data_IF_327726373531
#
_entry.id   IF_327726373531
#
_cell.length_a   1.000
_cell.length_b   1.000
_cell.length_c   1.000
_cell.angle_alpha   90.00
_cell.angle_beta   90.00
_cell.angle_gamma   90.00
#
_symmetry.space_group_name_H-M   'P 1'
#
loop_
_entity.id
_entity.type
_entity.pdbx_description
1 polymer ?
#
# COMPACT_ATOMS: atom_id res chain seq x y z
N UNK A 1 -9.08 0.37 -4.44
CA UNK A 1 -8.83 1.63 -3.52
C UNK A 1 -7.57 1.75 -2.73
N UNK A 2 -7.20 2.82 -3.32
CA UNK A 2 -5.79 3.15 -2.74
C UNK A 2 -6.00 4.66 -1.53
N UNK A 3 -5.32 4.33 -0.59
CA UNK A 3 -5.17 5.09 0.72
C UNK A 3 -4.13 5.53 0.84
N UNK A 4 -4.64 7.12 0.85
CA UNK A 4 -2.96 7.72 0.68
C UNK A 4 -3.04 8.54 1.82
N UNK A 5 -2.07 8.59 2.76
CA UNK A 5 -1.98 9.92 4.05
C UNK A 5 -0.86 11.07 3.67
N UNK A 6 -1.86 12.01 4.34
CA UNK A 6 -1.16 13.27 4.17
C UNK A 6 -1.07 13.71 5.64
N UNK A 7 -0.66 13.37 6.03
CA UNK A 7 0.01 13.95 7.33
C UNK A 7 1.67 14.43 7.02
N UNK A 8 1.76 15.83 8.16
CA UNK A 8 3.04 16.30 7.93
C UNK A 8 4.35 15.97 7.55
N UNK A 9 4.41 14.27 7.88
CA UNK A 9 6.05 13.54 8.04
C UNK A 9 5.72 13.17 6.29
N UNK A 10 4.62 12.89 5.70
CA UNK A 10 4.50 12.49 4.26
C UNK A 10 5.56 14.07 3.17
N UNK A 11 5.33 15.12 3.63
CA UNK A 11 5.96 16.51 3.16
C UNK A 11 7.66 16.38 3.35
N UNK A 12 8.05 15.80 4.59
CA UNK A 12 9.68 16.07 4.39
C UNK A 12 10.55 15.25 4.11
N UNK A 13 11.50 16.05 2.99
CA UNK A 13 12.10 15.65 2.14
C UNK A 13 13.47 15.15 2.47
N UNK A 14 13.20 13.79 2.95
CA UNK A 14 14.38 12.85 3.24
C UNK A 14 14.75 11.64 2.34
N UNK A 15 13.83 11.46 1.45
CA UNK A 15 14.02 10.10 0.52
C UNK A 15 15.42 10.64 -0.33
N UNK A 16 16.12 10.30 -1.02
CA UNK A 16 17.28 10.22 -1.80
C UNK A 16 16.81 9.42 -3.11
N UNK A 17 16.63 10.28 -4.27
CA UNK A 17 16.20 9.74 -5.46
C UNK A 17 17.79 9.10 -6.34
N UNK A 18 18.20 8.59 -7.19
CA UNK A 18 19.57 7.99 -8.02
C UNK A 18 20.10 9.37 -8.24
N UNK A 19 19.88 10.05 -8.86
CA UNK A 19 20.55 12.08 -8.87
C UNK A 19 20.62 12.29 -8.05
N UNK A 20 21.12 11.69 -6.50
CA UNK A 20 21.09 12.65 -5.42
C UNK A 20 20.18 13.79 -4.72
N UNK A 21 19.24 14.22 -5.67
CA UNK A 21 18.07 14.99 -5.58
C UNK A 21 17.12 14.27 -4.37
N UNK A 22 16.72 15.14 -3.67
CA UNK A 22 16.09 14.68 -2.16
C UNK A 22 14.43 15.34 -2.70
N UNK A 23 13.53 14.82 -2.36
CA UNK A 23 12.36 14.48 -2.49
C UNK A 23 11.49 14.58 -1.38
N UNK A 24 10.31 14.37 -1.13
CA UNK A 24 9.11 13.72 -0.35
C UNK A 24 8.90 12.76 -0.43
N UNK A 25 7.75 12.17 0.36
CA UNK A 25 7.15 10.79 0.18
C UNK A 25 5.94 11.02 -0.23
N UNK A 26 5.31 11.76 -0.05
CA UNK A 26 4.34 12.46 -0.91
C UNK A 26 4.47 12.42 -2.57
N UNK A 27 4.99 13.26 -3.10
CA UNK A 27 5.72 13.32 -4.37
C UNK A 27 6.02 11.97 -5.02
N UNK A 28 7.42 11.31 -4.01
CA UNK A 28 7.14 10.03 -4.56
C UNK A 28 6.14 8.61 -4.52
N UNK A 29 5.23 8.94 -3.52
CA UNK A 29 4.13 8.50 -3.60
C UNK A 29 3.07 8.83 -4.84
N UNK A 30 2.46 10.08 -5.02
CA UNK A 30 1.93 10.42 -6.06
C UNK A 30 2.17 9.42 -7.51
N UNK A 31 4.08 9.69 -7.76
CA UNK A 31 4.24 9.20 -9.16
C UNK A 31 4.41 7.37 -9.43
N UNK A 32 4.42 6.92 -8.03
CA UNK A 32 4.39 5.53 -7.89
C UNK A 32 2.64 4.80 -7.64
N UNK A 33 2.10 5.65 -7.37
CA UNK A 33 0.47 5.49 -7.61
C UNK A 33 -0.10 5.89 -8.90
N UNK A 34 0.01 6.85 -9.59
CA UNK A 34 0.45 7.36 -10.64
C UNK A 34 0.69 5.78 -12.06
N UNK A 35 2.01 5.06 -11.57
CA UNK A 35 2.37 4.42 -12.53
C UNK A 35 1.62 2.99 -12.26
N UNK A 36 1.08 2.51 -10.91
CA UNK A 36 0.47 1.80 -10.58
C UNK A 36 -0.87 1.07 -11.24
N UNK A 37 -1.59 2.44 -11.11
CA UNK A 37 -2.74 2.73 -11.72
C UNK A 37 -2.89 2.93 -13.08
N UNK A 38 -2.16 3.60 -13.81
CA UNK A 38 -1.79 3.49 -15.37
C UNK A 38 -1.43 2.09 -15.82
N UNK A 39 -0.55 1.26 -14.99
CA UNK A 39 0.34 -0.49 -15.38
C UNK A 39 -1.13 -1.52 -15.32
N UNK A 40 -2.06 -1.70 -14.12
CA UNK A 40 -3.33 -1.92 -13.59
C UNK A 40 -3.92 -1.55 -14.69
N UNK A 41 -4.35 -0.85 -15.31
CA UNK A 41 -5.48 -0.39 -16.48
C UNK A 41 -4.30 -0.99 -17.83
N UNK A 42 -3.05 -0.73 -17.89
CA UNK A 42 -2.86 -1.45 -18.91
C UNK A 42 -2.84 -3.11 -19.33
N UNK A 43 -2.76 -3.62 -18.13
CA UNK A 43 -2.80 -5.28 -17.75
C UNK A 43 -4.57 -5.72 -17.99
N UNK A 44 -5.32 -4.82 -17.39
CA UNK A 44 -6.90 -5.26 -17.97
C UNK A 44 -7.28 -3.85 -17.84
N UNK A 45 -8.23 -3.08 -18.66
CA UNK A 45 -9.07 -1.89 -18.71
C UNK A 45 -9.99 -2.34 -17.60
N UNK A 46 -10.70 -3.56 -17.52
CA UNK A 46 -11.50 -3.73 -16.45
C UNK A 46 -11.80 -2.94 -14.96
N UNK A 47 -10.45 -3.17 -14.78
CA UNK A 47 -10.37 -2.86 -13.59
C UNK A 47 -10.46 -1.12 -13.26
N UNK A 48 -11.10 -1.55 -12.10
CA UNK A 48 -11.69 0.39 -11.10
C UNK A 48 -11.06 0.52 -9.94
N UNK A 49 -10.64 2.20 -10.44
CA UNK A 49 -9.67 2.56 -9.22
C UNK A 49 -10.41 4.04 -8.66
N UNK A 50 -10.40 3.74 -7.11
CA UNK A 50 -10.39 4.61 -6.01
C UNK A 50 -9.33 5.36 -5.15
N UNK A 51 -9.80 6.95 -4.93
CA UNK A 51 -8.61 7.51 -4.23
C UNK A 51 -9.13 8.05 -3.08
N UNK A 52 -9.22 7.74 -1.71
CA UNK A 52 -9.01 7.62 -0.66
C UNK A 52 -7.83 8.68 -0.02
N UNK A 53 -8.31 9.83 0.49
CA UNK A 53 -7.25 10.17 1.40
C UNK A 53 -7.50 10.12 3.02
N UNK A 54 -5.88 9.99 3.52
CA UNK A 54 -5.97 9.87 5.11
C UNK A 54 -5.79 10.82 5.85
N UNK A 55 -6.16 11.55 6.57
CA UNK A 55 -5.75 12.84 7.07
C UNK A 55 -6.77 12.75 8.65
N UNK A 56 -7.43 12.97 9.56
CA UNK A 56 -8.04 12.66 10.82
C UNK A 56 -8.92 11.59 10.61
N UNK A 57 -9.41 11.76 9.45
CA UNK A 57 -10.92 11.05 8.91
C UNK A 57 -10.13 10.46 7.55
N UNK A 58 -11.02 9.60 6.94
CA UNK A 58 -11.01 8.87 5.80
C UNK A 58 -12.26 9.51 4.62
N UNK A 59 -11.55 10.16 3.62
CA UNK A 59 -12.39 11.19 2.54
C UNK A 59 -12.20 10.42 1.25
N UNK A 60 -13.12 9.70 1.02
CA UNK A 60 -12.87 9.59 -0.87
C UNK A 60 -12.62 10.63 -1.62
N UNK A 61 -12.01 11.08 -2.77
CA UNK A 61 -11.78 12.12 -3.14
C UNK A 61 -12.18 11.54 -4.59
N UNK A 62 -12.04 10.04 -5.20
CA UNK A 62 -12.71 9.46 -6.18
C UNK A 62 -13.34 8.20 -6.33
N UNK A 63 -14.46 8.17 -6.31
CA UNK A 63 -15.23 6.96 -6.23
C UNK A 63 -14.36 6.02 -7.65
N UNK A 64 -15.07 4.29 -7.43
CA UNK A 64 -14.97 3.57 -8.56
C UNK A 64 -14.68 4.28 -10.14
N UNK A 65 -13.92 4.41 -11.05
CA UNK A 65 -13.46 4.78 -12.31
C UNK A 65 -12.38 3.75 -12.60
N UNK A 66 -13.15 2.84 -13.92
CA UNK A 66 -11.97 2.67 -14.98
C UNK A 66 -10.93 3.60 -15.52
N UNK A 67 -11.60 4.81 -15.29
CA UNK A 67 -10.73 6.07 -16.25
C UNK A 67 -9.54 6.51 -15.17
N UNK A 68 -8.07 6.44 -15.91
CA UNK A 68 -7.05 6.51 -14.74
C UNK A 68 -6.24 7.88 -14.58
N UNK A 69 -7.17 9.09 -15.74
CA UNK A 69 -7.22 10.36 -15.66
C UNK A 69 -7.64 10.73 -14.44
N UNK A 70 -8.90 10.40 -14.25
CA UNK A 70 -9.83 10.99 -13.22
C UNK A 70 -8.86 10.93 -11.76
N UNK A 71 -8.74 9.46 -11.53
CA UNK A 71 -7.79 9.44 -10.43
C UNK A 71 -6.44 10.01 -10.40
N UNK A 72 -5.43 10.83 -11.26
CA UNK A 72 -3.63 10.85 -11.59
C UNK A 72 -4.75 12.24 -11.61
N UNK A 73 -6.07 12.99 -11.99
CA UNK A 73 -6.25 14.46 -11.66
C UNK A 73 -6.25 14.60 -10.31
N UNK A 74 -7.01 13.96 -9.56
CA UNK A 74 -7.36 13.69 -7.75
C UNK A 74 -5.58 14.11 -7.17
N UNK A 75 -5.18 13.08 -7.70
CA UNK A 75 -3.74 12.55 -7.02
C UNK A 75 -2.63 13.90 -6.99
N UNK A 76 -2.85 14.46 -8.09
CA UNK A 76 -1.61 15.83 -7.90
C UNK A 76 -2.28 16.74 -7.22
N UNK A 77 -3.02 17.16 -7.24
CA UNK A 77 -3.44 18.33 -6.35
C UNK A 77 -3.71 18.51 -5.15
N UNK A 78 -3.04 17.34 -4.20
CA UNK A 78 -3.03 17.06 -2.58
C UNK A 78 -1.99 17.79 -2.33
N UNK A 79 -2.11 17.94 -0.84
CA UNK A 79 -1.58 18.97 0.21
C UNK A 79 -1.35 18.27 1.59
N UNK A 80 -0.23 18.05 2.38
CA UNK A 80 -0.39 17.77 3.57
C UNK A 80 -0.89 18.55 4.39
N UNK A 81 -1.23 18.09 5.57
CA UNK A 81 -2.09 18.79 6.76
C UNK A 81 -2.25 17.94 8.17
N UNK A 82 -1.63 18.53 9.22
CA UNK A 82 -1.45 18.15 10.72
C UNK A 82 -2.46 17.47 10.58
N UNK A 83 -2.02 15.75 11.33
CA UNK A 83 -2.68 15.05 11.51
C UNK A 83 -2.72 14.84 13.41
N UNK A 84 -3.94 14.35 13.95
CA UNK A 84 -3.58 13.54 15.09
C UNK A 84 -4.39 12.67 15.39
N UNK A 85 -4.67 11.74 14.42
CA UNK A 85 -5.82 10.90 14.76
C UNK A 85 -5.52 9.79 13.31
N UNK A 86 -6.09 8.62 13.11
CA UNK A 86 -6.31 7.64 11.84
C UNK A 86 -7.12 7.07 11.91
N UNK A 87 -7.83 6.99 10.80
CA UNK A 87 -8.99 6.03 11.04
C UNK A 87 -8.60 4.96 9.29
N UNK A 88 -8.62 3.84 9.79
CA UNK A 88 -7.92 2.70 8.87
C UNK A 88 -8.85 2.47 7.57
N UNK A 89 -10.14 2.86 7.77
CA UNK A 89 -10.66 2.03 6.80
C UNK A 89 -11.82 3.42 6.43
N UNK A 90 -12.77 4.25 5.03
CA UNK A 90 -13.62 4.80 5.02
C UNK A 90 -14.88 4.33 5.59
N UNK A 91 -15.36 5.30 6.25
CA UNK A 91 -16.71 4.87 6.71
C UNK A 91 -17.90 4.24 5.66
N UNK A 92 -17.37 4.91 4.11
CA UNK A 92 -18.96 4.72 2.99
C UNK A 92 -18.81 3.01 2.94
N UNK A 93 -19.77 2.22 2.53
CA UNK A 93 -20.02 0.75 2.48
C UNK A 93 -19.22 0.56 0.88
N UNK A 94 -18.03 -0.24 1.22
CA UNK A 94 -18.13 -1.01 0.24
C UNK A 94 -18.50 -1.91 0.11
N UNK A 95 -19.22 -2.84 -1.40
CA UNK A 95 -19.67 -3.84 -1.91
C UNK A 95 -18.81 -4.64 -1.58
N UNK A 96 -19.45 -5.75 -1.25
CA UNK A 96 -18.31 -6.93 -1.24
C UNK A 96 -19.06 -8.36 -1.90
N UNK A 97 -18.03 -8.78 -2.73
CA UNK A 97 -18.39 -9.73 -3.65
C UNK A 97 -19.00 -11.46 -3.27
N UNK A 98 -20.02 -11.69 -3.20
CA UNK A 98 -20.35 -13.20 -3.14
C UNK A 98 -20.41 -14.09 -3.81
N UNK A 99 -20.20 -15.60 -3.82
CA UNK A 99 -20.21 -16.31 -4.80
C UNK A 99 -20.37 -17.65 -3.67
N UNK A 100 -21.75 -18.14 -4.40
CA UNK A 100 -22.04 -19.92 -3.94
C UNK A 100 -21.22 -20.79 -3.04
N UNK A 101 -20.03 -21.03 -3.93
CA UNK A 101 -18.96 -21.60 -3.47
C UNK A 101 -17.40 -20.90 -3.56
N UNK A 102 -16.92 -20.38 -2.66
CA UNK A 102 -16.19 -19.49 -2.34
C UNK A 102 -14.67 -20.58 -3.02
N UNK A 103 -13.79 -21.91 -3.12
CA UNK A 103 -13.33 -22.77 -3.22
C UNK A 103 -13.28 -22.58 -4.76
N UNK A 104 -14.23 -22.89 -5.28
CA UNK A 104 -14.64 -22.95 -6.55
C UNK A 104 -15.04 -21.89 -8.05
N UNK A 105 -15.51 -21.31 -7.40
CA UNK A 105 -16.66 -20.16 -8.49
C UNK A 105 -15.64 -19.06 -8.08
N UNK A 106 -14.70 -18.60 -9.18
CA UNK A 106 -14.18 -17.11 -9.06
C UNK A 106 -15.34 -16.16 -8.75
N UNK A 107 -15.20 -15.03 -7.67
CA UNK A 107 -16.07 -14.07 -7.90
C UNK A 107 -16.32 -13.46 -9.09
N UNK A 108 -17.43 -11.98 -9.30
CA UNK A 108 -17.29 -11.62 -10.00
C UNK A 108 -16.43 -9.97 -10.03
N UNK A 109 -15.84 -10.16 -9.02
CA UNK A 109 -14.92 -8.96 -8.98
C UNK A 109 -14.11 -9.13 -7.48
N UNK A 110 -12.75 -8.32 -7.03
CA UNK A 110 -12.48 -8.43 -5.80
C UNK A 110 -12.28 -7.33 -5.36
N UNK A 111 -12.46 -6.77 -4.18
CA UNK A 111 -11.75 -5.56 -3.38
C UNK A 111 -10.66 -5.57 -2.88
N UNK A 112 -9.65 -4.69 -3.21
CA UNK A 112 -8.62 -4.28 -2.60
C UNK A 112 -8.33 -3.02 -2.13
N UNK A 113 -7.58 -3.01 -0.93
CA UNK A 113 -7.22 -1.57 -0.35
C UNK A 113 -5.34 -1.86 -0.21
N UNK A 114 -5.01 -0.86 -1.01
CA UNK A 114 -3.62 -0.05 -0.46
C UNK A 114 -3.38 0.70 0.03
N UNK A 115 -2.90 0.47 1.22
CA UNK A 115 -2.77 2.22 2.00
C UNK A 115 -1.51 2.17 2.01
N UNK A 116 -0.83 3.33 1.93
CA UNK A 116 -0.03 4.41 2.00
C UNK A 116 0.56 5.00 3.14
N UNK A 117 0.94 4.77 4.07
CA UNK A 117 0.55 5.09 5.41
C UNK A 117 2.36 5.59 5.85
N UNK A 118 2.18 6.85 6.18
CA UNK A 118 3.23 7.47 6.50
C UNK A 118 3.88 7.87 7.73
N UNK A 119 2.61 8.05 8.88
CA UNK A 119 2.82 8.72 10.29
C UNK A 119 3.73 7.61 11.24
N UNK A 120 4.51 7.94 12.34
CA UNK A 120 5.48 7.07 13.19
C UNK A 120 4.23 7.12 14.55
N UNK A 121 3.79 7.19 14.73
CA UNK A 121 2.70 7.80 16.19
C UNK A 121 1.22 7.87 15.68
N UNK A 122 0.96 6.85 15.86
CA UNK A 122 -1.06 7.61 16.15
C UNK A 122 -1.25 6.30 16.41
N UNK A 123 -2.48 6.50 17.47
CA UNK A 123 -3.26 5.17 17.68
C UNK A 123 -4.33 5.01 16.49
N UNK A 124 -4.40 4.02 16.06
CA UNK A 124 -5.69 3.67 14.97
C UNK A 124 -6.82 3.37 15.84
N UNK A 125 -7.98 4.40 15.20
CA UNK A 125 -8.97 4.60 15.71
C UNK A 125 -10.00 3.56 15.24
N UNK A 126 -10.10 2.46 15.29
CA UNK A 126 -11.19 1.93 14.50
C UNK A 126 -12.50 2.24 14.63
N UNK A 127 -12.65 3.50 13.76
CA UNK A 127 -14.53 3.06 13.31
C UNK A 127 -14.67 2.77 12.90
N UNK A 128 -15.49 1.58 13.45
CA UNK A 128 -16.85 0.85 12.52
C UNK A 128 -16.37 -0.69 12.78
N UNK A 129 -15.94 -1.42 13.95
CA UNK A 129 -15.79 -2.24 14.74
C UNK A 129 -16.82 -3.73 13.87
N UNK A 130 -17.90 -3.86 13.91
CA UNK A 130 -18.73 -4.99 12.83
C UNK A 130 -18.38 -5.07 11.57
N UNK A 131 -18.52 -3.44 10.85
CA UNK A 131 -17.79 -3.30 9.25
C UNK A 131 -16.83 -4.03 9.00
N UNK A 132 -15.64 -3.29 9.68
CA UNK A 132 -14.33 -3.47 9.06
C UNK A 132 -13.94 -4.91 9.48
N UNK A 133 -14.42 -5.93 10.70
CA UNK A 133 -14.53 -7.06 11.06
C UNK A 133 -14.89 -8.20 9.02
N UNK A 134 -16.31 -7.92 8.96
CA UNK A 134 -17.12 -8.09 7.94
C UNK A 134 -15.88 -8.01 6.94
N UNK A 135 -15.42 -6.76 6.18
CA UNK A 135 -14.20 -6.64 5.15
C UNK A 135 -13.12 -7.71 5.47
N UNK A 136 -12.43 -8.31 6.34
CA UNK A 136 -11.15 -8.41 6.47
C UNK A 136 -11.68 -10.09 6.87
N UNK A 137 -12.89 -10.22 7.00
CA UNK A 137 -13.40 -12.05 7.33
C UNK A 137 -13.19 -12.48 5.55
N UNK A 138 -14.13 -11.22 4.80
CA UNK A 138 -14.43 -11.39 3.26
C UNK A 138 -13.08 -12.37 2.46
N UNK A 139 -13.27 -13.02 2.04
CA UNK A 139 -12.34 -14.25 1.28
C UNK A 139 -11.60 -13.15 0.01
N UNK A 140 -12.38 -12.20 -0.36
CA UNK A 140 -12.57 -11.53 -1.54
C UNK A 140 -12.00 -10.16 -1.20
N UNK A 141 -11.81 -9.41 0.04
CA UNK A 141 -11.24 -8.18 0.36
C UNK A 141 -9.54 -8.55 0.99
N UNK A 142 -8.94 -7.55 0.13
CA UNK A 142 -7.68 -7.82 0.78
C UNK A 142 -7.20 -6.57 1.32
N UNK A 143 -6.31 -6.53 1.80
CA UNK A 143 -5.39 -5.25 2.84
C UNK A 143 -4.10 -5.17 2.48
N UNK A 144 -3.41 -4.15 1.85
CA UNK A 144 -2.10 -4.18 1.56
C UNK A 144 -1.48 -3.06 1.94
N UNK A 145 -0.37 -2.77 2.58
CA UNK A 145 0.50 -1.59 3.61
C UNK A 145 1.80 -1.27 2.92
N UNK A 146 1.48 -0.01 2.43
CA UNK A 146 3.36 0.25 2.27
C UNK A 146 3.57 1.57 3.81
N UNK A 147 4.17 0.89 4.55
CA UNK A 147 4.73 2.06 5.51
C UNK A 147 5.96 2.48 5.44
N UNK A 148 5.93 4.24 5.46
CA UNK A 148 6.41 4.73 5.34
C UNK A 148 6.96 5.04 6.68
N UNK A 149 8.33 5.05 7.35
CA UNK A 149 8.93 5.36 8.81
C UNK A 149 10.21 5.93 9.09
N UNK A 150 10.20 6.84 10.13
CA UNK A 150 11.66 7.69 10.21
C UNK A 150 12.50 6.53 10.66
N UNK A 151 12.11 5.25 10.47
CA UNK A 151 14.02 4.52 11.14
C UNK A 151 14.44 4.90 12.51
N UNK A 152 15.50 5.04 12.55
CA UNK A 152 16.29 5.12 14.06
C UNK A 152 16.71 6.62 13.95
N UNK A 153 15.88 7.55 13.71
CA UNK A 153 16.10 8.91 13.57
C UNK A 153 16.01 9.41 15.02
N UNK A 154 17.42 10.49 15.62
CA UNK A 154 18.20 9.45 17.09
C UNK A 154 16.57 10.62 18.00
N UNK A 155 15.74 11.01 18.20
CA UNK A 155 14.57 11.52 18.89
C UNK A 155 13.23 10.63 19.20
N UNK A 156 13.08 9.39 18.59
CA UNK A 156 11.68 8.45 18.04
C UNK A 156 11.92 7.03 18.66
N UNK A 157 11.14 6.87 19.69
CA UNK A 157 11.62 5.29 20.36
C UNK A 157 11.37 4.18 19.55
N UNK A 158 12.22 3.45 19.15
CA UNK A 158 12.19 2.36 18.10
C UNK A 158 11.00 1.47 18.46
N UNK A 159 10.20 1.45 19.37
CA UNK A 159 9.40 0.54 19.44
C UNK A 159 7.90 1.21 19.13
N UNK A 160 8.27 2.25 18.78
CA UNK A 160 6.32 2.87 18.31
C UNK A 160 6.26 2.67 16.99
N UNK A 161 7.29 2.89 15.91
CA UNK A 161 6.62 2.01 14.88
C UNK A 161 7.26 0.79 14.46
N UNK A 162 7.57 -0.05 15.13
CA UNK A 162 7.08 -1.46 15.00
C UNK A 162 6.36 -1.94 15.32
N UNK A 163 5.29 -1.65 16.57
CA UNK A 163 4.14 -1.33 17.00
C UNK A 163 3.34 -1.38 16.44
N UNK A 164 2.93 -0.10 15.02
CA UNK A 164 1.94 0.06 14.22
C UNK A 164 2.46 -0.80 13.03
N UNK A 165 3.82 -1.33 12.53
CA UNK A 165 3.58 -2.31 11.70
C UNK A 165 3.23 -3.60 12.25
N UNK A 166 3.11 -3.94 13.29
CA UNK A 166 2.61 -5.23 13.96
C UNK A 166 1.23 -4.81 14.02
N UNK A 167 0.55 -3.88 14.35
CA UNK A 167 -0.75 -3.86 13.95
C UNK A 167 -1.43 -3.74 12.91
N UNK A 168 -0.10 -3.67 11.65
CA UNK A 168 -1.10 -3.87 10.53
C UNK A 168 -0.73 -5.20 10.00
N UNK A 169 0.32 -6.23 10.88
CA UNK A 169 0.30 -7.47 10.70
C UNK A 169 -0.93 -8.16 10.90
N UNK A 170 -1.85 -7.47 12.17
CA UNK A 170 -2.52 -8.40 13.10
C UNK A 170 -3.99 -8.77 11.98
N UNK A 171 -3.97 -7.33 11.04
CA UNK A 171 -4.99 -7.27 10.32
C UNK A 171 -5.13 -8.07 9.42
N UNK A 172 -3.56 -9.30 9.00
CA UNK A 172 -3.81 -10.19 7.79
C UNK A 172 -3.88 -11.52 8.92
N UNK A 173 -5.83 -11.91 8.91
CA UNK A 173 -6.18 -13.25 9.63
C UNK A 173 -5.95 -14.30 8.29
N UNK A 174 -5.80 -13.72 7.22
CA UNK A 174 -5.60 -14.96 6.26
C UNK A 174 -4.21 -15.32 5.52
N UNK A 175 -3.47 -14.68 5.93
CA UNK A 175 -2.01 -14.90 5.09
C UNK A 175 -1.92 -13.95 3.94
N UNK A 176 -2.92 -12.91 3.76
CA UNK A 176 -3.03 -12.93 1.94
C UNK A 176 -2.57 -11.61 1.58
N UNK A 177 -2.27 -10.79 2.58
CA UNK A 177 -2.21 -9.12 2.55
C UNK A 177 -0.41 -9.05 2.17
N UNK A 178 -0.34 -8.27 1.80
CA UNK A 178 1.52 -7.84 1.54
C UNK A 178 1.48 -6.58 2.07
N UNK A 179 2.92 -6.74 3.04
CA UNK A 179 3.15 -5.33 3.91
C UNK A 179 4.19 -5.12 3.81
N UNK A 180 4.69 -3.92 3.01
CA UNK A 180 5.85 -3.38 2.94
C UNK A 180 6.47 -2.11 4.24
N UNK A 181 7.86 -2.40 4.55
CA UNK A 181 8.35 -1.19 5.36
C UNK A 181 9.27 -0.54 4.67
N UNK A 182 9.29 1.21 4.45
CA UNK A 182 10.41 1.66 3.84
C UNK A 182 10.89 2.61 4.36
N UNK A 183 12.46 2.66 5.01
CA UNK A 183 12.86 3.83 5.70
C UNK A 183 12.32 5.31 5.03
N UNK A 184 12.12 6.87 5.94
CA UNK A 184 11.78 7.76 4.93
C UNK A 184 13.37 8.25 4.58
N UNK A 185 14.52 8.06 5.59
CA UNK A 185 16.01 8.00 4.88
C UNK A 185 16.61 7.11 4.32
N UNK A 186 15.68 6.61 3.39
CA UNK A 186 16.02 5.02 2.28
C UNK A 186 16.11 5.74 1.25
N UNK A 187 16.21 5.29 0.18
CA UNK A 187 16.01 5.53 -1.16
C UNK A 187 14.73 5.41 -1.38
N UNK A 188 14.40 6.73 -2.62
CA UNK A 188 13.27 6.47 -3.03
C UNK A 188 12.60 5.53 -3.89
N UNK A 189 13.84 4.95 -4.84
CA UNK A 189 13.51 3.15 -5.72
C UNK A 189 12.88 2.62 -4.45
N UNK A 190 12.91 2.52 -3.04
CA UNK A 190 12.16 1.26 -2.16
C UNK A 190 10.88 1.54 -2.86
N UNK A 191 10.41 2.55 -2.58
CA UNK A 191 8.94 3.06 -2.67
C UNK A 191 8.29 2.24 -3.96
N UNK A 192 9.10 2.85 -4.72
CA UNK A 192 8.77 2.14 -6.06
C UNK A 192 8.80 0.96 -6.54
N UNK A 193 10.13 -0.10 -5.71
CA UNK A 193 9.94 -1.50 -5.84
C UNK A 193 8.78 -2.17 -5.38
N UNK A 194 8.54 -1.26 -3.60
CA UNK A 194 7.39 -2.21 -3.25
C UNK A 194 5.90 -1.53 -4.16
N UNK A 195 5.82 -0.60 -4.71
CA UNK A 195 4.16 -0.68 -5.42
C UNK A 195 4.35 -1.56 -6.72
N UNK A 196 5.26 -1.62 -7.44
CA UNK A 196 5.51 -2.55 -8.45
C UNK A 196 5.54 -3.79 -8.00
N UNK A 197 5.87 -4.60 -6.88
CA UNK A 197 5.42 -5.80 -6.47
C UNK A 197 4.07 -5.74 -5.96
N UNK A 198 3.36 -4.96 -6.24
CA UNK A 198 1.58 -4.66 -5.84
C UNK A 198 0.88 -5.09 -6.42
N UNK A 199 1.65 -5.12 -8.18
CA UNK A 199 0.82 -5.31 -9.07
C UNK A 199 0.19 -6.50 -9.30
N UNK A 200 0.68 -7.44 -8.41
CA UNK A 200 -0.02 -8.76 -9.03
C UNK A 200 -1.27 -8.78 -8.71
N UNK A 201 -2.45 -9.70 -9.14
CA UNK A 201 -3.38 -9.65 -8.84
C UNK A 201 -3.88 -10.44 -7.34
N UNK A 202 -4.16 -10.16 -6.73
CA UNK A 202 -4.36 -10.85 -5.30
C UNK A 202 -4.91 -12.27 -5.23
N UNK A 203 -5.55 -12.58 -5.96
CA UNK A 203 -6.40 -14.40 -6.07
C UNK A 203 -4.96 -14.96 -6.99
N UNK A 204 -3.74 -14.14 -7.60
CA UNK A 204 -2.85 -15.08 -8.31
C UNK A 204 -1.40 -15.11 -7.76
N UNK A 205 -1.25 -14.21 -6.58
CA UNK A 205 0.09 -13.41 -6.24
C UNK A 205 0.01 -14.95 -5.19
N UNK A 206 1.81 -15.77 -5.13
CA UNK A 206 1.87 -16.27 -3.76
C UNK A 206 1.63 -15.59 -2.19
N UNK A 207 1.64 -16.38 -1.89
CA UNK A 207 2.18 -15.62 -0.07
C UNK A 207 3.29 -14.58 -0.51
N UNK A 208 3.65 -13.32 0.51
CA UNK A 208 4.51 -12.61 0.42
C UNK A 208 5.89 -13.03 0.60
N UNK A 209 6.09 -14.40 1.10
CA UNK A 209 7.06 -15.10 1.70
C UNK A 209 7.96 -15.65 0.45
N UNK A 210 6.53 -16.19 -0.63
CA UNK A 210 7.05 -17.38 -1.66
C UNK A 210 7.31 -16.18 -2.91
N UNK A 211 7.45 -15.41 -2.73
CA UNK A 211 7.60 -13.68 -3.68
C UNK A 211 9.00 -13.85 -4.01
N UNK A 212 9.74 -14.09 -4.95
CA UNK A 212 10.82 -13.95 -5.68
C UNK A 212 10.94 -12.73 -6.75
N UNK A 213 11.56 -12.18 -7.52
CA UNK A 213 11.75 -11.39 -8.58
C UNK A 213 12.84 -11.56 -9.03
N UNK A 214 14.52 -11.89 -8.16
CA UNK A 214 15.66 -11.96 -8.56
C UNK A 214 16.13 -13.29 -9.13
N UNK A 215 15.41 -13.80 -10.15
CA UNK A 215 15.56 -15.11 -10.89
C UNK A 215 16.72 -14.86 -11.93
N UNK A 216 17.27 -13.61 -12.40
CA UNK A 216 18.90 -13.95 -13.22
C UNK A 216 19.54 -13.60 -12.98
N UNK A 217 19.75 -13.87 -11.10
CA UNK A 217 21.03 -13.64 -10.85
C UNK A 217 21.88 -15.04 -10.43
N UNK A 218 21.49 -16.24 -11.41
CA UNK A 218 21.78 -17.36 -11.18
C UNK A 218 21.87 -17.48 -12.98
N UNK A 219 23.93 -17.66 -13.46
CA UNK A 219 24.26 -18.36 -14.17
C UNK A 219 25.58 -18.02 -14.27
N UNK A 220 26.48 -18.02 -12.99
CA UNK A 220 28.02 -18.31 -13.46
C UNK A 220 28.27 -19.27 -12.58
N UNK A 221 28.59 -20.44 -13.74
CA UNK A 221 29.15 -21.34 -13.24
C UNK A 221 30.95 -21.00 -12.23
N UNK A 222 30.60 -21.16 -11.04
CA UNK A 222 32.11 -21.09 -10.28
C UNK A 222 32.47 -22.78 -11.25
N UNK A 223 33.74 -22.25 -11.92
CA UNK A 223 34.80 -23.32 -11.95
C UNK A 223 34.68 -24.35 -10.94
N UNK A 224 34.92 -26.16 -11.62
CA UNK A 224 36.20 -26.19 -11.07
C UNK A 224 37.18 -25.79 -10.82
N UNK A 225 37.64 -25.92 -9.38
CA UNK A 225 39.07 -25.89 -8.97
C UNK A 225 39.19 -26.77 -8.04
N UNK A 226 39.48 -27.58 -9.17
CA UNK A 226 40.62 -28.86 -7.45
C UNK A 226 41.83 -27.86 -7.14
N UNK A 227 41.56 -28.22 -6.20
CA UNK A 227 42.82 -28.55 -5.44
C UNK A 227 43.04 -28.69 -4.22
#
# INVERSE_FOLDING_TARGET
IICLDLAEEMAVPKLESFNGCRSNALTVAQKMIEMFVRTKHKIDKSHEFALVVVNNDATWLSGFTSDPREVCSCLYDLDTVVCQSFSILPQQKVELPVTDNVQTIPPPFVVRTILVFGRPRCQPHFCGGEHVKKLLQCPYFFFDVVYIHNGLDEKEDEGSWKDMFGFFGSLDTKGTNYKYEVALAGPALELHNCMAKLLAHPLQRPCQSHACYGLLDGDSPEGDTSS
#
